data_IF_663924009611
#
_entry.id   IF_663924009611
#
_cell.length_a   1.000
_cell.length_b   1.000
_cell.length_c   1.000
_cell.angle_alpha   90.00
_cell.angle_beta   90.00
_cell.angle_gamma   90.00
#
_symmetry.space_group_name_H-M   'P 1'
#
loop_
_entity.id
_entity.type
_entity.pdbx_description
1 polymer ?
#
# COMPACT_ATOMS: atom_id res chain seq x y z
N UNK A 1 -15.65 -4.31 2.46
CA UNK A 1 -16.64 -4.99 1.55
C UNK A 1 -16.18 -6.15 1.06
N UNK A 2 -14.96 -6.90 0.48
CA UNK A 2 -14.26 -7.89 0.08
C UNK A 2 -14.67 -9.24 0.55
N UNK A 3 -14.93 -8.92 1.96
CA UNK A 3 -14.90 -9.93 3.05
C UNK A 3 -16.00 -10.39 2.97
N UNK A 4 -17.18 -9.11 3.13
CA UNK A 4 -18.67 -9.48 2.85
C UNK A 4 -19.08 -10.16 2.01
N UNK A 5 -18.46 -9.87 0.61
CA UNK A 5 -19.31 -10.09 -0.79
C UNK A 5 -18.39 -11.50 -0.89
N UNK A 6 -17.64 -12.17 -0.06
CA UNK A 6 -16.84 -13.09 -0.19
C UNK A 6 -16.24 -13.23 -1.46
N UNK A 7 -15.56 -12.09 -1.65
CA UNK A 7 -14.80 -12.02 -2.75
C UNK A 7 -13.17 -11.54 -2.22
N UNK A 8 -12.72 -12.45 -1.45
CA UNK A 8 -11.21 -12.67 -0.58
C UNK A 8 -10.17 -12.62 -1.57
N UNK A 9 -10.46 -13.13 -3.02
CA UNK A 9 -9.09 -13.91 -3.78
C UNK A 9 -9.27 -12.62 -4.81
N UNK A 10 -7.96 -12.32 -4.92
CA UNK A 10 -7.09 -11.45 -5.83
C UNK A 10 -5.94 -10.61 -5.28
N UNK A 11 -5.24 -9.94 -5.73
CA UNK A 11 -3.60 -9.03 -4.85
C UNK A 11 -3.68 -7.87 -5.65
N UNK A 12 -3.16 -6.53 -4.61
CA UNK A 12 -2.37 -6.00 -5.31
C UNK A 12 -1.02 -5.92 -5.46
N UNK A 13 -0.13 -5.71 -6.25
CA UNK A 13 1.45 -5.53 -6.26
C UNK A 13 1.77 -4.13 -6.90
N UNK A 14 2.81 -3.45 -6.38
CA UNK A 14 3.57 -2.46 -6.51
C UNK A 14 4.69 -2.47 -6.96
N UNK A 15 5.36 -2.16 -7.82
CA UNK A 15 6.59 -2.25 -8.15
C UNK A 15 7.02 -0.80 -8.31
N UNK A 16 8.37 -0.68 -7.14
CA UNK A 16 8.99 0.34 -7.08
C UNK A 16 10.74 0.55 -7.26
N UNK A 17 11.31 2.00 -7.91
CA UNK A 17 12.69 1.79 -7.40
C UNK A 17 13.00 1.37 -6.56
N UNK A 18 14.45 1.69 -6.76
CA UNK A 18 15.36 2.08 -5.06
C UNK A 18 15.26 2.61 -4.66
N UNK A 19 14.49 4.13 -5.06
CA UNK A 19 14.20 5.68 -4.62
C UNK A 19 12.97 5.84 -4.06
N UNK A 20 12.12 4.55 -4.22
CA UNK A 20 10.94 4.46 -3.79
C UNK A 20 9.58 5.10 -5.02
N UNK A 21 9.90 5.43 -6.32
CA UNK A 21 9.18 5.52 -7.06
C UNK A 21 8.67 4.47 -7.64
N UNK A 22 7.19 4.86 -7.83
CA UNK A 22 6.39 3.86 -8.31
C UNK A 22 6.55 3.84 -9.89
N UNK A 23 7.00 2.62 -10.67
CA UNK A 23 7.22 1.86 -11.77
C UNK A 23 6.07 1.28 -12.10
N UNK A 24 4.95 0.65 -11.92
CA UNK A 24 4.02 -0.05 -12.22
C UNK A 24 3.50 -0.49 -11.07
N UNK A 25 2.11 -1.05 -11.13
CA UNK A 25 1.00 -1.81 -10.47
C UNK A 25 0.56 -2.90 -11.43
N UNK A 26 0.49 -3.96 -10.38
CA UNK A 26 -0.79 -5.32 -11.01
C UNK A 26 -1.79 -5.09 -10.00
N UNK A 27 -3.54 -5.16 -10.78
CA UNK A 27 -4.06 -5.42 -9.53
C UNK A 27 -5.10 -6.64 -10.14
N UNK A 28 -5.63 -7.87 -9.40
CA UNK A 28 -6.35 -9.43 -9.77
C UNK A 28 -7.13 -8.96 -8.63
N UNK A 29 -8.57 -9.37 -9.62
CA UNK A 29 -9.89 -9.17 -8.40
C UNK A 29 -10.62 -8.34 -8.97
N UNK A 30 -12.49 -7.97 -8.48
CA UNK A 30 -13.10 -7.14 -8.89
C UNK A 30 -12.84 -5.85 -8.82
N UNK A 31 -13.48 -5.86 -9.68
CA UNK A 31 -13.52 -3.61 -10.09
C UNK A 31 -11.82 -3.85 -9.91
N UNK A 32 -10.76 -4.21 -10.45
CA UNK A 32 -9.47 -4.17 -10.57
C UNK A 32 -9.26 -3.23 -12.01
N UNK A 33 -10.09 -2.99 -13.16
CA UNK A 33 -9.38 -2.03 -13.57
C UNK A 33 -10.37 -0.51 -13.52
N UNK A 34 -11.01 -0.47 -12.43
CA UNK A 34 -11.34 0.62 -11.45
C UNK A 34 -10.50 1.16 -10.79
N UNK A 35 -10.13 0.11 -10.12
CA UNK A 35 -8.65 0.48 -8.68
C UNK A 35 -7.91 0.53 -9.26
N UNK A 36 -6.92 0.21 -10.65
CA UNK A 36 -6.32 0.39 -11.28
C UNK A 36 -5.54 1.96 -11.85
N UNK A 37 -6.76 2.90 -11.62
CA UNK A 37 -6.72 4.57 -12.31
C UNK A 37 -5.71 5.04 -11.58
N UNK A 38 -5.74 5.04 -10.12
CA UNK A 38 -4.94 6.16 -9.16
C UNK A 38 -3.53 5.76 -9.60
N UNK A 39 -2.91 4.13 -9.44
CA UNK A 39 -1.71 3.77 -9.83
C UNK A 39 -1.15 4.33 -10.75
N UNK A 40 -1.93 4.18 -12.29
CA UNK A 40 -1.89 4.50 -13.51
C UNK A 40 -1.29 6.12 -13.70
N UNK A 41 -2.37 7.16 -12.92
CA UNK A 41 -2.06 8.49 -12.02
C UNK A 41 -0.51 8.60 -11.88
N UNK A 42 -0.58 7.93 -10.92
CA UNK A 42 1.07 8.05 -9.92
C UNK A 42 2.07 7.67 -10.82
N UNK A 43 2.04 6.42 -11.66
CA UNK A 43 2.98 6.30 -12.90
C UNK A 43 3.42 7.06 -13.38
N UNK A 44 2.10 7.99 -14.32
CA UNK A 44 2.38 9.07 -14.91
C UNK A 44 3.10 10.12 -14.59
N UNK A 45 2.95 10.22 -13.21
CA UNK A 45 3.48 11.16 -12.30
C UNK A 45 4.78 11.12 -11.78
N UNK A 46 5.34 9.94 -12.07
CA UNK A 46 6.66 9.13 -11.68
C UNK A 46 6.43 9.81 -9.62
N UNK A 47 5.76 9.77 -9.34
CA UNK A 47 5.36 9.87 -8.01
C UNK A 47 6.24 8.75 -6.76
N UNK A 48 6.63 8.94 -5.66
CA UNK A 48 6.71 8.08 -4.79
C UNK A 48 5.62 7.60 -4.00
N UNK A 49 6.17 6.15 -3.68
CA UNK A 49 5.11 5.55 -2.80
C UNK A 49 4.55 5.86 -1.45
N UNK A 50 5.05 7.08 -1.10
CA UNK A 50 4.94 7.66 0.53
C UNK A 50 3.22 8.14 0.32
N UNK A 51 2.98 9.70 -0.52
CA UNK A 51 1.86 9.76 -0.76
C UNK A 51 1.10 9.24 -0.94
N UNK A 52 1.08 7.80 -1.79
CA UNK A 52 0.10 7.14 -1.73
C UNK A 52 -0.09 5.91 -0.62
N UNK A 53 0.87 6.12 0.28
CA UNK A 53 0.49 5.14 1.61
C UNK A 53 -0.19 6.20 2.44
N UNK A 54 -0.55 7.86 2.38
CA UNK A 54 -0.49 8.11 3.45
C UNK A 54 -2.21 8.78 2.98
N UNK A 55 -2.53 8.15 1.80
CA UNK A 55 -4.27 8.38 1.51
C UNK A 55 -4.90 7.74 2.26
N UNK A 56 -6.11 8.05 2.88
CA UNK A 56 -6.95 7.48 3.59
C UNK A 56 -7.95 6.79 2.39
N UNK A 57 -8.08 5.32 2.75
CA UNK A 57 -8.72 5.17 2.06
C UNK A 57 -10.24 4.85 2.69
N UNK A 58 -11.37 4.76 2.20
CA UNK A 58 -12.89 4.73 2.69
C UNK A 58 -12.83 3.35 3.39
N UNK A 59 -13.19 3.18 4.35
CA UNK A 59 -13.63 1.88 5.04
C UNK A 59 -15.28 1.36 4.87
N UNK A 60 -15.96 0.52 4.72
CA UNK A 60 -15.58 -0.82 3.73
C UNK A 60 -15.54 -0.49 2.44
N UNK A 61 -14.03 -0.70 1.56
CA UNK A 61 -14.32 -0.65 0.08
C UNK A 61 -12.99 -1.52 0.21
N UNK A 62 -12.90 -1.82 -1.49
CA UNK A 62 -12.14 -2.61 -1.97
C UNK A 62 -10.62 -1.54 -2.28
N UNK A 63 -11.23 -0.43 -2.13
CA UNK A 63 -9.57 0.66 -2.35
C UNK A 63 -9.14 0.41 -0.90
N UNK A 64 -9.25 -0.23 -0.11
CA UNK A 64 -8.60 -0.58 1.10
C UNK A 64 -7.33 -1.06 1.19
N UNK A 65 -7.24 -2.23 -0.62
CA UNK A 65 -6.24 -2.87 -0.99
C UNK A 65 -5.23 -1.98 -1.85
N UNK A 66 -5.48 -1.07 -1.79
CA UNK A 66 -4.54 -0.05 -2.38
C UNK A 66 -3.53 0.39 -1.44
N UNK A 67 -4.55 0.88 -0.36
CA UNK A 67 -3.73 1.38 0.68
C UNK A 67 -2.68 0.02 1.67
N UNK A 68 -3.06 -0.77 1.38
CA UNK A 68 -2.50 -1.64 1.92
C UNK A 68 -0.98 -2.13 1.25
N UNK A 69 -1.42 -2.53 -0.12
CA UNK A 69 -0.15 -2.43 -1.09
C UNK A 69 1.12 -1.14 -0.86
N UNK A 70 0.41 0.00 -0.78
CA UNK A 70 0.94 1.15 -0.36
C UNK A 70 1.85 0.90 1.13
N UNK A 71 1.24 0.90 1.80
CA UNK A 71 1.67 0.39 3.28
C UNK A 71 2.68 -0.41 3.48
N UNK A 72 2.35 -1.57 2.65
CA UNK A 72 3.52 -3.09 2.79
C UNK A 72 5.17 -2.74 2.29
N UNK A 73 5.41 -1.13 1.37
CA UNK A 73 6.33 -0.74 1.59
C UNK A 73 7.38 -0.67 2.56
N UNK A 74 6.56 -0.21 3.72
CA UNK A 74 7.39 0.72 4.74
C UNK A 74 7.49 -0.65 6.17
N UNK A 75 6.78 -1.35 5.64
CA UNK A 75 6.54 -2.25 7.10
C UNK A 75 8.12 -3.03 7.25
N UNK A 76 8.72 -3.35 6.36
CA UNK A 76 10.21 -3.69 6.55
C UNK A 76 10.59 -3.32 7.37
N UNK A 77 10.36 -1.73 7.42
CA UNK A 77 11.55 -0.51 7.86
C UNK A 77 11.01 -0.30 9.47
N UNK A 78 9.37 -0.35 9.46
CA UNK A 78 9.10 -0.12 10.37
C UNK A 78 8.82 -1.46 11.39
N UNK A 79 8.90 -2.62 10.82
CA UNK A 79 9.05 -3.71 11.83
C UNK A 79 10.50 -4.13 12.26
N UNK A 80 11.32 -3.17 11.54
CA UNK A 80 13.44 -3.66 12.10
C UNK A 80 13.45 -3.66 13.05
N UNK A 81 14.70 -4.44 13.87
CA UNK A 81 14.99 -4.50 15.07
C UNK A 81 15.44 -3.66 15.74
N UNK A 82 16.45 -2.53 14.97
CA UNK A 82 16.81 -1.58 15.03
C UNK A 82 15.32 -0.23 15.70
N UNK A 83 14.85 -0.34 14.78
CA UNK A 83 12.80 0.46 15.36
C UNK A 83 12.25 -0.11 16.30
N UNK A 84 12.18 -1.42 16.75
CA UNK A 84 11.95 -1.86 18.08
C UNK A 84 12.58 -1.49 19.17
N UNK A 85 14.14 -0.97 18.98
CA UNK A 85 14.44 -1.21 20.05
C UNK A 85 14.58 0.53 20.49
N UNK A 86 14.07 1.26 19.07
CA UNK A 86 14.17 2.79 19.46
C UNK A 86 12.64 2.67 19.87
N UNK A 87 11.88 2.13 19.93
CA UNK A 87 10.03 2.11 20.23
C UNK A 87 10.20 1.63 22.07
N UNK A 88 11.19 0.63 22.23
CA UNK A 88 11.13 0.50 23.61
C UNK A 88 12.04 0.93 24.64
N UNK A 89 12.95 2.04 24.18
CA UNK A 89 13.58 2.57 24.50
C UNK A 89 12.52 4.34 25.07
N UNK A 90 11.64 4.73 24.08
CA UNK A 90 10.57 5.30 24.13
C UNK A 90 9.17 5.03 25.40
N UNK A 91 9.24 3.89 25.18
CA UNK A 91 8.18 3.07 26.15
C UNK A 91 8.54 2.98 27.81
N UNK A 92 10.34 3.02 27.78
CA UNK A 92 10.46 3.11 29.29
C UNK A 92 10.70 4.35 29.50
N UNK A 93 11.09 5.49 28.82
CA UNK A 93 10.98 6.95 29.84
C UNK A 93 9.34 7.24 29.64
#
# INVERSE_FOLDING_TARGET
RAQAERATDGFAKVVTDRKGRIVGATIVGPRAGELILPWVAAVSDRQRVGPMAGIIAPYPTLSEVSKRAAGSYFAPKLFSPRMKKIVRFLQRF
#
